data_IF_361405657544
#
_entry.id   IF_361405657544
#
_cell.length_a   1.000
_cell.length_b   1.000
_cell.length_c   1.000
_cell.angle_alpha   90.00
_cell.angle_beta   90.00
_cell.angle_gamma   90.00
#
_symmetry.space_group_name_H-M   'P 1'
#
loop_
_entity.id
_entity.type
_entity.pdbx_description
1 polymer ?
#
# COMPACT_ATOMS: atom_id res chain seq x y z
N UNK A 1 -21.72 31.84 2.01
CA UNK A 1 -21.43 30.97 3.05
C UNK A 1 -20.15 30.09 1.73
N UNK A 2 -19.13 30.19 2.19
CA UNK A 2 -17.95 29.44 1.47
C UNK A 2 -17.81 28.25 2.11
N UNK A 3 -18.33 27.22 1.21
CA UNK A 3 -18.46 26.01 1.23
C UNK A 3 -16.85 25.15 1.80
N UNK A 4 -17.15 24.30 2.73
CA UNK A 4 -16.18 23.52 3.24
C UNK A 4 -15.41 22.88 2.14
N UNK A 5 -14.52 23.01 1.32
CA UNK A 5 -13.87 22.18 0.60
C UNK A 5 -13.69 20.90 1.35
N UNK A 6 -13.99 19.83 1.35
CA UNK A 6 -13.53 18.80 1.54
C UNK A 6 -11.80 18.67 0.92
N UNK A 7 -11.09 18.86 2.24
CA UNK A 7 -9.53 18.46 1.74
C UNK A 7 -9.53 16.89 1.46
N UNK A 8 -9.55 16.58 0.03
CA UNK A 8 -9.07 15.66 -0.60
C UNK A 8 -8.04 14.94 -0.13
N UNK A 9 -7.99 14.05 0.24
CA UNK A 9 -6.80 13.55 1.21
C UNK A 9 -5.78 13.54 0.20
N UNK A 10 -3.82 13.91 0.77
CA UNK A 10 -3.39 13.48 -0.55
C UNK A 10 -2.74 12.51 -0.68
N UNK A 11 -2.32 12.38 -1.85
CA UNK A 11 -1.54 10.76 -1.91
C UNK A 11 -0.11 11.10 -1.53
N UNK A 12 -0.35 10.67 0.33
CA UNK A 12 1.01 10.46 1.02
C UNK A 12 1.23 8.77 0.76
N UNK A 13 2.39 7.87 1.37
CA UNK A 13 3.06 6.61 1.28
C UNK A 13 2.00 6.47 2.63
N UNK A 14 1.90 5.14 2.19
CA UNK A 14 1.51 3.96 2.99
C UNK A 14 1.96 3.51 4.28
N UNK A 15 2.88 2.70 3.39
CA UNK A 15 3.87 2.31 4.34
C UNK A 15 5.27 3.27 4.14
N UNK A 16 6.12 2.59 5.16
CA UNK A 16 7.29 3.63 5.98
C UNK A 16 8.12 3.51 4.52
N UNK A 17 9.58 3.95 4.35
CA UNK A 17 10.52 4.42 3.53
C UNK A 17 11.50 3.16 3.56
N UNK A 18 11.42 2.68 4.71
CA UNK A 18 12.49 1.44 4.95
C UNK A 18 11.70 0.41 4.84
N UNK A 19 10.32 0.20 5.01
CA UNK A 19 9.47 -0.82 4.69
C UNK A 19 10.21 -2.14 3.32
N UNK A 20 9.75 -3.53 3.41
CA UNK A 20 10.07 -4.05 2.00
C UNK A 20 8.63 -4.22 1.58
N UNK A 21 7.83 -3.56 1.25
CA UNK A 21 6.59 -3.61 1.13
C UNK A 21 6.15 -2.60 -0.14
N UNK A 22 6.61 -3.01 -1.63
CA UNK A 22 6.45 -1.44 -2.92
C UNK A 22 5.40 -1.00 -2.19
N UNK A 23 4.95 0.43 -2.22
CA UNK A 23 4.05 1.04 -2.06
C UNK A 23 3.19 1.94 -3.36
N UNK A 24 2.24 1.50 -4.00
CA UNK A 24 1.58 2.05 -5.26
C UNK A 24 1.26 3.64 -5.30
N UNK A 25 1.18 4.56 -3.74
CA UNK A 25 -0.13 5.49 -3.27
C UNK A 25 -0.92 6.25 -4.00
N UNK A 26 -0.08 6.65 -5.59
CA UNK A 26 -0.09 7.67 -6.65
C UNK A 26 -1.36 7.35 -7.67
N UNK A 27 -1.52 5.98 -7.59
CA UNK A 27 -1.96 4.88 -8.84
C UNK A 27 -1.52 4.65 -9.78
N UNK A 28 -0.32 4.20 -9.31
CA UNK A 28 0.50 3.37 -10.82
C UNK A 28 -0.12 1.80 -10.82
N UNK A 29 -0.87 1.40 -10.87
CA UNK A 29 -1.85 0.35 -11.28
C UNK A 29 -0.77 -0.52 -12.14
N UNK A 30 -0.62 0.20 -13.51
CA UNK A 30 -0.14 -0.62 -14.54
C UNK A 30 1.39 -1.06 -14.40
N UNK A 31 2.06 -0.50 -13.45
CA UNK A 31 3.22 -0.41 -12.87
C UNK A 31 2.95 -1.43 -11.89
N UNK A 32 2.44 -2.04 -10.69
CA UNK A 32 1.70 -2.66 -10.09
C UNK A 32 1.57 -3.94 -10.58
N UNK A 33 0.75 -3.78 -11.53
CA UNK A 33 0.63 -5.20 -12.72
C UNK A 33 1.33 -5.56 -12.85
N UNK A 34 2.53 -4.86 -13.64
CA UNK A 34 2.91 -5.44 -14.55
C UNK A 34 4.28 -6.25 -12.71
N UNK A 35 4.38 -5.78 -12.21
CA UNK A 35 5.28 -6.38 -11.19
C UNK A 35 4.67 -7.51 -10.52
N UNK A 36 3.04 -7.68 -10.63
CA UNK A 36 2.65 -8.56 -10.00
C UNK A 36 2.71 -10.19 -11.36
N UNK A 37 2.90 -9.59 -12.33
CA UNK A 37 2.90 -10.65 -13.46
C UNK A 37 4.13 -11.26 -13.63
N UNK A 38 5.07 -10.16 -13.19
CA UNK A 38 6.58 -11.00 -13.04
C UNK A 38 6.87 -12.13 -11.97
N UNK A 39 6.11 -12.55 -11.26
CA UNK A 39 6.41 -12.94 -10.25
C UNK A 39 5.49 -14.33 -9.86
N UNK A 40 5.85 -15.94 -9.58
CA UNK A 40 4.89 -16.76 -9.67
C UNK A 40 4.08 -16.72 -8.25
N UNK A 41 4.24 -15.64 -7.94
CA UNK A 41 2.79 -15.76 -6.10
C UNK A 41 3.56 -14.33 -6.03
N UNK A 42 2.71 -13.50 -5.79
CA UNK A 42 2.17 -12.20 -5.28
C UNK A 42 1.14 -12.07 -4.43
N UNK A 43 1.43 -11.06 -2.85
CA UNK A 43 0.74 -10.84 -2.27
C UNK A 43 0.51 -9.43 -2.24
N UNK A 44 -0.70 -8.88 -2.61
CA UNK A 44 -1.27 -7.61 -2.55
C UNK A 44 -2.20 -6.68 -2.16
N UNK A 45 -2.07 -5.50 -1.44
CA UNK A 45 -3.16 -5.03 -0.63
C UNK A 45 -3.78 -3.97 -1.15
N UNK A 46 -5.22 -3.87 -1.63
CA UNK A 46 -5.47 -2.73 -2.16
C UNK A 46 -5.81 -2.45 -0.42
N UNK A 47 -5.70 -0.66 -0.48
CA UNK A 47 -5.82 -0.30 0.93
C UNK A 47 -6.40 1.13 0.13
N UNK A 48 -6.83 1.99 1.42
CA UNK A 48 -7.11 3.28 1.57
C UNK A 48 -6.43 4.27 2.38
N UNK A 49 -5.72 5.10 2.84
CA UNK A 49 -4.98 5.79 3.75
C UNK A 49 -5.91 6.09 4.79
N UNK A 50 -7.30 6.93 4.54
CA UNK A 50 -8.26 7.20 5.49
C UNK A 50 -9.17 5.93 6.12
N UNK A 51 -9.26 4.43 5.79
CA UNK A 51 -9.58 3.53 5.82
C UNK A 51 -8.98 2.69 7.46
N UNK A 52 -9.87 2.89 8.01
CA UNK A 52 -9.69 2.21 9.84
C UNK A 52 -8.59 0.91 10.16
N UNK A 53 -9.50 0.27 8.92
CA UNK A 53 -9.16 -1.47 9.23
C UNK A 53 -7.83 -1.93 8.30
N UNK A 54 -7.93 -1.18 6.50
CA UNK A 54 -6.40 -0.92 6.44
C UNK A 54 -4.85 -0.18 7.32
N UNK A 55 -5.83 0.45 8.02
CA UNK A 55 -4.60 1.22 9.33
C UNK A 55 -3.79 0.17 9.98
N UNK A 56 -5.07 -0.50 10.65
CA UNK A 56 -5.30 -1.47 11.74
C UNK A 56 -4.01 -2.74 10.75
N UNK A 57 -4.56 -2.91 9.91
CA UNK A 57 -3.68 -4.55 9.25
C UNK A 57 -2.21 -4.04 8.89
N UNK A 58 -1.84 -2.78 8.27
CA UNK A 58 -0.86 -2.32 8.14
C UNK A 58 0.90 -2.96 8.48
N UNK A 59 0.67 -2.60 9.54
CA UNK A 59 1.86 -3.23 10.54
C UNK A 59 1.90 -4.70 10.42
N UNK A 60 0.84 -5.48 10.54
CA UNK A 60 0.98 -7.27 10.24
C UNK A 60 1.78 -7.48 8.95
N UNK A 61 0.77 -6.78 8.01
CA UNK A 61 1.03 -6.54 6.57
C UNK A 61 2.75 -6.44 6.64
N UNK A 62 3.09 -5.86 6.79
CA UNK A 62 4.41 -5.06 6.79
C UNK A 62 5.76 -6.60 7.59
N UNK A 63 4.89 -6.65 8.69
CA UNK A 63 5.69 -8.05 9.39
C UNK A 63 5.74 -9.63 8.41
N UNK A 64 4.54 -9.56 7.68
CA UNK A 64 4.31 -10.91 7.18
C UNK A 64 5.36 -10.43 5.46
N UNK A 65 5.52 -9.53 5.03
CA UNK A 65 5.97 -9.61 3.98
C UNK A 65 7.60 -9.29 4.41
N UNK A 66 8.31 -9.58 5.98
CA UNK A 66 9.84 -9.49 5.62
C UNK A 66 10.15 -10.92 6.41
N UNK A 67 9.17 -11.53 7.26
CA UNK A 67 8.85 -13.10 7.45
C UNK A 67 9.22 -14.05 5.90
N UNK A 68 8.19 -12.98 5.01
CA UNK A 68 8.48 -13.86 3.84
C UNK A 68 9.52 -13.59 2.76
N UNK A 69 9.58 -12.47 2.79
CA UNK A 69 11.28 -12.26 2.36
C UNK A 69 12.45 -12.65 2.30
N UNK A 70 12.60 -12.88 3.08
CA UNK A 70 13.81 -14.77 3.84
C UNK A 70 13.31 -15.88 3.62
N UNK A 71 12.36 -16.24 2.83
CA UNK A 71 12.10 -17.78 2.34
C UNK A 71 11.18 -17.58 0.85
N UNK A 72 11.51 -16.62 0.30
CA UNK A 72 11.29 -16.72 -1.46
C UNK A 72 12.52 -16.59 -1.66
#
# INVERSE_FOLDING_TARGET
RPSKVSKVPQAVRFFYSDSVVTDWYRGQLSNALASIHSEDISFVMYYAPWDAESQYVRGEFDKAANILSDRV
#
